data_IF_307396320118
#
_entry.id   IF_307396320118
#
_cell.length_a   1.000
_cell.length_b   1.000
_cell.length_c   1.000
_cell.angle_alpha   90.00
_cell.angle_beta   90.00
_cell.angle_gamma   90.00
#
_symmetry.space_group_name_H-M   'P 1'
#
loop_
_entity.id
_entity.type
_entity.pdbx_description
1 polymer ?
#
# COMPACT_ATOMS: atom_id res chain seq x y z
N UNK A 1 -43.09 -2.58 5.99
CA UNK A 1 -41.47 -1.90 6.52
C UNK A 1 -40.88 -3.05 6.28
N UNK A 2 -40.10 -2.87 5.29
CA UNK A 2 -39.27 -3.85 4.99
C UNK A 2 -37.85 -4.16 6.06
N UNK A 3 -37.09 -4.78 6.91
CA UNK A 3 -36.27 -5.06 7.54
C UNK A 3 -34.98 -4.83 7.18
N UNK A 4 -34.74 -3.29 6.71
CA UNK A 4 -33.46 -3.37 6.05
C UNK A 4 -32.29 -2.98 7.35
N UNK A 5 -32.19 -4.16 7.93
CA UNK A 5 -30.42 -4.32 8.28
C UNK A 5 -29.99 -5.21 8.08
N UNK A 6 -28.75 -4.48 8.14
CA UNK A 6 -27.73 -4.60 7.16
C UNK A 6 -26.80 -6.53 7.66
N UNK A 7 -27.73 -7.45 6.80
CA UNK A 7 -27.13 -9.01 6.76
C UNK A 7 -25.67 -9.00 6.30
N UNK A 8 -25.01 -10.53 7.03
CA UNK A 8 -23.62 -10.37 6.98
C UNK A 8 -22.98 -10.75 5.51
N UNK A 9 -24.15 -11.03 4.78
CA UNK A 9 -23.70 -11.05 3.35
C UNK A 9 -23.95 -9.68 2.32
N UNK A 10 -24.28 -8.81 2.74
CA UNK A 10 -24.52 -7.31 2.73
C UNK A 10 -22.88 -7.19 2.84
N UNK A 11 -22.45 -7.22 3.57
CA UNK A 11 -20.75 -6.73 4.12
C UNK A 11 -19.87 -7.06 2.79
N UNK A 12 -20.37 -8.30 2.33
CA UNK A 12 -19.37 -8.60 1.19
C UNK A 12 -19.24 -7.80 -0.06
N UNK A 13 -20.22 -6.95 -0.05
CA UNK A 13 -20.07 -6.12 -0.99
C UNK A 13 -19.90 -4.54 -0.34
N UNK A 14 -19.63 -4.63 0.72
CA UNK A 14 -18.91 -2.99 1.55
C UNK A 14 -17.08 -2.96 1.64
N UNK A 15 -16.95 -1.99 1.14
CA UNK A 15 -15.54 -1.39 1.49
C UNK A 15 -15.19 -0.92 2.49
N UNK A 16 -14.15 -0.42 2.99
CA UNK A 16 -13.68 0.40 4.22
C UNK A 16 -12.51 1.06 3.19
N UNK A 17 -12.44 2.21 2.98
CA UNK A 17 -11.57 3.24 2.33
C UNK A 17 -10.41 3.91 3.39
N UNK A 18 -9.11 4.29 3.34
CA UNK A 18 -8.43 4.49 4.13
C UNK A 18 -8.33 5.60 3.14
N UNK A 19 -7.14 6.42 4.25
CA UNK A 19 -6.33 7.73 3.14
C UNK A 19 -5.01 7.42 3.54
N UNK A 20 -4.11 6.76 2.59
CA UNK A 20 -2.79 6.77 3.11
C UNK A 20 -1.94 8.44 3.13
N UNK A 21 -1.37 8.05 4.47
CA UNK A 21 -0.47 9.29 4.93
C UNK A 21 0.78 8.89 5.07
N UNK A 22 1.77 9.66 4.95
CA UNK A 22 3.10 9.42 5.24
C UNK A 22 3.73 9.65 6.80
N UNK A 23 3.70 8.91 7.53
CA UNK A 23 4.24 8.95 8.99
C UNK A 23 5.58 9.04 8.54
N UNK A 24 5.77 9.96 10.09
CA UNK A 24 7.37 10.16 10.45
C UNK A 24 8.21 8.76 10.13
N UNK A 25 7.63 7.96 10.89
CA UNK A 25 8.05 6.30 10.54
C UNK A 25 8.69 5.81 9.31
N UNK A 26 7.95 5.98 8.50
CA UNK A 26 7.82 5.94 7.04
C UNK A 26 8.47 6.65 6.52
N UNK A 27 8.73 7.80 6.80
CA UNK A 27 9.14 8.40 6.07
C UNK A 27 10.63 8.15 5.95
N UNK A 28 11.30 7.20 5.29
CA UNK A 28 12.45 7.20 4.69
C UNK A 28 13.24 8.36 5.14
N UNK A 29 14.30 7.26 6.04
CA UNK A 29 15.68 8.19 6.99
C UNK A 29 16.08 8.29 5.57
N UNK A 30 15.92 9.69 4.89
CA UNK A 30 16.98 9.95 4.20
C UNK A 30 18.28 10.48 4.81
N UNK A 31 19.22 9.88 4.97
CA UNK A 31 20.51 9.76 5.26
C UNK A 31 20.93 11.14 4.91
N UNK A 32 20.65 11.79 5.48
CA UNK A 32 20.97 13.78 4.92
C UNK A 32 22.79 13.08 5.11
N UNK A 33 23.15 12.48 4.42
CA UNK A 33 24.62 12.32 4.30
C UNK A 33 25.05 14.02 4.49
N UNK A 34 25.08 14.51 5.45
CA UNK A 34 26.11 16.26 5.34
C UNK A 34 27.00 15.72 4.72
N UNK A 35 27.71 15.93 3.62
CA UNK A 35 29.27 15.70 3.46
C UNK A 35 29.94 16.61 4.01
N UNK A 36 30.69 16.35 4.29
CA UNK A 36 31.75 17.37 5.21
C UNK A 36 32.00 17.96 4.15
N UNK A 37 31.53 19.22 3.98
CA UNK A 37 32.03 20.40 3.49
C UNK A 37 31.53 21.65 3.11
N UNK A 38 30.30 21.16 3.54
CA UNK A 38 28.81 22.30 3.07
C UNK A 38 28.34 22.94 4.33
N UNK A 39 29.39 22.67 5.54
CA UNK A 39 28.83 23.73 7.04
C UNK A 39 29.78 24.93 6.68
N UNK A 40 29.27 25.53 6.11
CA UNK A 40 30.06 27.53 6.01
C UNK A 40 29.06 28.12 4.71
N UNK A 41 27.72 27.63 5.65
CA UNK A 41 26.77 29.12 5.40
C UNK A 41 25.38 28.49 6.05
N UNK A 42 25.13 29.16 7.36
CA UNK A 42 24.12 29.12 8.22
C UNK A 42 24.57 30.01 9.18
N UNK A 43 24.07 31.48 9.65
CA UNK A 43 24.00 31.81 10.84
C UNK A 43 23.42 30.83 12.19
N UNK A 44 23.85 30.88 13.16
CA UNK A 44 23.36 30.64 14.20
C UNK A 44 21.82 31.40 14.97
N UNK A 45 20.76 30.91 14.80
CA UNK A 45 19.63 31.14 15.74
C UNK A 45 19.53 30.30 17.11
N UNK A 46 20.04 30.87 18.21
CA UNK A 46 19.70 30.20 19.29
C UNK A 46 18.16 30.57 19.72
N UNK A 47 17.11 29.75 19.47
CA UNK A 47 16.03 30.04 19.77
C UNK A 47 15.70 28.48 20.11
N UNK A 48 15.61 27.60 21.16
CA UNK A 48 14.44 26.76 21.25
C UNK A 48 13.02 27.28 21.10
N UNK A 49 12.69 27.51 20.05
CA UNK A 49 11.02 27.63 19.41
C UNK A 49 10.84 26.10 19.60
N UNK A 50 9.89 25.46 20.55
CA UNK A 50 9.55 24.55 20.32
C UNK A 50 8.32 24.94 19.28
N UNK A 51 8.77 24.87 18.06
CA UNK A 51 7.03 24.34 17.30
C UNK A 51 6.72 23.50 17.04
N UNK A 52 5.54 23.27 17.77
CA UNK A 52 4.72 21.97 18.02
C UNK A 52 4.08 21.95 15.87
N UNK A 53 5.25 21.72 15.54
CA UNK A 53 4.34 21.03 13.82
C UNK A 53 3.39 20.58 14.29
N UNK A 54 2.32 21.17 14.14
CA UNK A 54 1.08 20.67 13.55
C UNK A 54 1.62 19.31 12.40
N UNK A 55 1.39 18.09 12.38
CA UNK A 55 2.09 17.30 12.40
C UNK A 55 1.24 17.29 10.34
N UNK A 56 1.41 18.32 9.19
CA UNK A 56 0.46 18.10 8.26
C UNK A 56 1.04 16.80 7.76
N UNK A 57 -0.54 15.74 8.49
CA UNK A 57 -0.23 14.14 7.56
C UNK A 57 0.23 14.80 5.40
N UNK A 58 1.17 14.62 5.77
CA UNK A 58 1.66 14.00 4.00
C UNK A 58 1.30 13.02 3.14
N UNK A 59 1.06 13.88 2.01
CA UNK A 59 0.64 13.51 0.91
C UNK A 59 1.79 11.63 0.51
N UNK A 60 0.91 10.42 0.14
CA UNK A 60 1.83 9.29 0.00
C UNK A 60 2.12 9.38 -1.59
N UNK A 61 3.38 10.08 -1.88
CA UNK A 61 3.50 10.17 -3.52
C UNK A 61 4.44 8.92 -4.00
N UNK A 62 4.69 8.78 -4.76
CA UNK A 62 5.99 7.74 -5.57
C UNK A 62 6.05 8.13 -7.35
N UNK A 63 7.48 8.17 -7.40
CA UNK A 63 7.68 8.25 -9.24
C UNK A 63 7.69 6.74 -9.94
N UNK A 64 7.10 7.36 -10.89
CA UNK A 64 7.17 6.01 -11.80
C UNK A 64 7.86 6.70 -13.24
N UNK A 65 8.74 5.91 -13.42
CA UNK A 65 9.74 6.50 -14.71
C UNK A 65 9.54 5.16 -15.40
N UNK A 66 9.38 5.58 -16.43
CA UNK A 66 9.36 4.33 -17.70
C UNK A 66 9.91 4.85 -18.97
N UNK A 67 11.22 3.67 -18.91
CA UNK A 67 12.30 4.16 -20.19
C UNK A 67 11.96 4.19 -21.44
N UNK A 68 12.42 3.82 -22.60
CA UNK A 68 11.88 3.45 -23.78
C UNK A 68 11.16 2.36 -24.19
N UNK A 69 10.06 2.36 -24.73
CA UNK A 69 9.24 0.88 -25.20
C UNK A 69 8.98 0.26 -23.65
N UNK A 70 9.05 0.88 -22.58
CA UNK A 70 8.56 0.13 -21.40
C UNK A 70 7.10 0.16 -21.36
N UNK A 71 6.28 -0.65 -21.22
CA UNK A 71 4.81 -0.70 -21.59
C UNK A 71 3.89 -0.29 -20.05
N UNK A 72 4.71 -0.70 -18.85
CA UNK A 72 4.14 -0.86 -17.46
C UNK A 72 5.61 -0.82 -16.37
N UNK A 73 4.77 -0.29 -15.38
CA UNK A 73 5.65 -0.35 -14.19
C UNK A 73 5.31 -1.44 -13.11
N UNK A 74 5.41 -2.12 -12.11
CA UNK A 74 5.11 -3.08 -11.03
C UNK A 74 5.04 -2.18 -9.60
N UNK A 75 4.22 -2.07 -9.27
CA UNK A 75 4.25 -1.77 -7.76
C UNK A 75 3.55 -3.08 -6.81
N UNK A 76 4.40 -3.55 -6.24
CA UNK A 76 4.22 -4.47 -5.35
C UNK A 76 3.77 -4.02 -3.84
N UNK A 77 3.14 -4.60 -3.27
CA UNK A 77 1.64 -3.97 -2.60
C UNK A 77 1.92 -5.14 -1.35
N UNK A 78 1.77 -4.61 -0.26
CA UNK A 78 1.32 -5.65 0.92
C UNK A 78 0.67 -4.95 2.12
N UNK A 79 -0.58 -5.53 2.66
CA UNK A 79 -1.30 -4.86 3.10
C UNK A 79 -1.50 -5.41 4.70
N UNK A 80 -1.15 -4.99 5.52
CA UNK A 80 -1.03 -5.23 7.29
C UNK A 80 -2.16 -4.42 7.50
N UNK A 81 -3.03 -5.35 8.71
CA UNK A 81 -3.48 -4.75 9.89
C UNK A 81 -2.16 -5.05 10.82
N UNK A 82 -1.73 -3.98 11.51
CA UNK A 82 -0.92 -3.76 12.75
C UNK A 82 -2.01 -2.98 14.11
N UNK A 83 -1.86 -3.64 15.26
CA UNK A 83 -1.87 -2.83 16.24
C UNK A 83 -1.20 -2.20 16.82
N UNK A 84 -1.21 -0.78 16.98
CA UNK A 84 -0.55 -0.03 17.75
C UNK A 84 -0.07 -0.50 19.11
N UNK A 85 1.42 -0.29 19.55
CA UNK A 85 2.00 -0.30 20.82
C UNK A 85 1.64 0.46 22.04
N UNK A 86 1.90 0.60 22.84
CA UNK A 86 2.15 1.68 23.91
C UNK A 86 3.33 2.59 23.67
N UNK A 87 4.41 2.02 22.73
CA UNK A 87 5.73 2.32 22.39
C UNK A 87 5.26 3.20 21.13
N UNK A 88 5.70 4.22 20.41
CA UNK A 88 5.61 4.33 18.82
C UNK A 88 6.66 3.44 18.17
N UNK A 89 5.77 2.90 16.93
CA UNK A 89 6.87 1.88 15.91
C UNK A 89 7.47 0.66 16.64
N UNK A 90 6.46 0.79 17.80
CA UNK A 90 6.28 -0.70 18.28
C UNK A 90 4.86 -1.53 18.20
N UNK A 91 4.98 -2.66 17.19
CA UNK A 91 3.48 -3.04 16.62
C UNK A 91 3.19 -4.60 17.24
N UNK A 92 2.52 -4.68 18.34
CA UNK A 92 2.55 -6.06 19.39
C UNK A 92 1.83 -7.17 18.84
N UNK A 93 1.21 -7.15 17.38
CA UNK A 93 0.50 -7.72 16.66
C UNK A 93 0.42 -7.36 14.86
N UNK A 94 0.42 -8.03 14.03
CA UNK A 94 0.86 -8.10 12.75
C UNK A 94 -0.39 -9.42 11.85
N UNK A 95 -0.74 -8.76 11.35
CA UNK A 95 -1.84 -9.69 10.31
C UNK A 95 -1.58 -9.50 9.27
N UNK A 96 -1.02 -10.07 8.14
CA UNK A 96 -1.17 -10.17 6.75
C UNK A 96 -2.54 -10.07 6.10
N UNK A 97 -3.05 -9.30 5.62
CA UNK A 97 -3.82 -9.36 4.69
C UNK A 97 -3.99 -9.81 3.31
N UNK A 98 -2.86 -8.69 2.49
CA UNK A 98 -2.72 -9.68 1.32
C UNK A 98 -1.22 -8.81 0.82
N UNK A 99 -0.69 -10.04 -0.14
CA UNK A 99 0.69 -9.41 -0.94
C UNK A 99 0.74 -9.47 -2.67
N UNK A 100 0.52 -8.58 -3.30
CA UNK A 100 0.27 -8.78 -4.73
C UNK A 100 1.04 -8.00 -5.31
N UNK A 101 1.09 -7.83 -6.24
CA UNK A 101 1.68 -6.99 -8.06
C UNK A 101 0.53 -6.53 -8.47
N UNK A 102 0.75 -4.97 -8.46
CA UNK A 102 -0.01 -4.71 -9.88
C UNK A 102 0.84 -4.19 -10.73
N UNK A 103 0.09 -4.24 -11.92
CA UNK A 103 0.53 -3.99 -13.15
C UNK A 103 0.02 -2.51 -13.40
N UNK A 104 0.98 -0.99 -13.03
CA UNK A 104 0.78 -0.33 -14.15
C UNK A 104 0.98 0.07 -15.22
N UNK A 105 0.65 0.19 -16.20
CA UNK A 105 0.16 0.25 -17.58
C UNK A 105 0.83 2.18 -17.73
N UNK A 106 1.66 1.86 -19.16
CA UNK A 106 2.04 3.29 -19.57
C UNK A 106 0.78 4.34 -20.26
N UNK A 107 -0.90 3.41 -20.79
CA UNK A 107 -1.50 3.62 -21.58
C UNK A 107 -2.74 3.82 -20.45
N UNK A 108 -2.38 3.59 -19.30
CA UNK A 108 -3.20 3.78 -18.10
C UNK A 108 -2.78 5.49 -17.06
N UNK A 109 -1.54 5.05 -17.21
CA UNK A 109 -0.72 6.45 -16.59
C UNK A 109 -1.38 7.62 -17.65
N UNK A 110 -0.72 7.42 -18.84
CA UNK A 110 -1.24 8.68 -20.05
C UNK A 110 -2.67 9.05 -19.55
N UNK A 111 -3.95 8.50 -19.77
CA UNK A 111 -5.38 8.27 -19.65
C UNK A 111 -5.48 9.05 -18.20
N UNK A 112 -4.83 8.80 -17.03
CA UNK A 112 -5.23 8.87 -15.71
C UNK A 112 -4.77 10.66 -15.60
N UNK A 113 -3.29 10.64 -16.50
CA UNK A 113 -3.24 12.05 -16.52
C UNK A 113 -3.61 13.27 -17.37
N UNK A 114 -4.16 12.75 -18.22
CA UNK A 114 -5.04 13.54 -18.97
C UNK A 114 -6.35 13.51 -18.49
N UNK A 115 -6.97 12.72 -17.49
CA UNK A 115 -8.29 13.01 -17.04
C UNK A 115 -8.48 13.75 -15.59
N UNK A 116 -7.61 14.84 -15.74
CA UNK A 116 -6.89 15.71 -14.47
C UNK A 116 -8.30 16.48 -13.97
N UNK A 117 -9.32 15.88 -14.44
CA UNK A 117 -10.64 16.47 -13.31
C UNK A 117 -10.15 15.89 -11.97
N UNK A 118 -10.19 17.53 -10.97
CA UNK A 118 -10.09 17.77 -9.57
C UNK A 118 -10.67 16.06 -8.98
N UNK A 119 -9.50 16.19 -7.97
CA UNK A 119 -9.90 15.19 -6.84
C UNK A 119 -11.45 14.86 -6.45
N UNK A 120 -11.62 13.75 -7.00
CA UNK A 120 -12.96 13.21 -6.39
C UNK A 120 -13.37 12.82 -5.14
N UNK A 121 -14.27 12.95 -4.37
CA UNK A 121 -14.50 12.57 -3.11
C UNK A 121 -14.64 11.11 -3.44
N UNK A 122 -14.56 10.19 -2.00
CA UNK A 122 -14.67 8.91 -2.18
C UNK A 122 -15.93 8.26 -2.29
N UNK A 123 -17.49 8.63 -2.22
CA UNK A 123 -18.46 8.78 -2.43
C UNK A 123 -19.46 8.89 -4.03
N UNK A 124 -18.15 9.89 -4.92
CA UNK A 124 -18.66 10.09 -5.88
C UNK A 124 -17.80 9.16 -6.93
N UNK A 125 -16.98 8.43 -6.53
CA UNK A 125 -16.37 7.39 -7.62
C UNK A 125 -16.52 5.67 -7.22
N UNK A 126 -17.43 5.32 -7.95
CA UNK A 126 -17.63 4.05 -8.22
C UNK A 126 -16.60 3.07 -8.30
N UNK A 127 -16.84 2.02 -7.22
CA UNK A 127 -15.54 1.02 -6.84
C UNK A 127 -15.42 0.24 -8.24
N UNK A 128 -16.02 0.55 -9.24
CA UNK A 128 -15.64 -0.26 -10.91
C UNK A 128 -15.28 0.77 -11.91
N UNK A 129 -15.27 2.19 -11.26
CA UNK A 129 -13.91 2.88 -11.78
C UNK A 129 -12.43 2.63 -12.21
N UNK A 130 -11.99 3.06 -13.33
CA UNK A 130 -10.79 2.64 -13.71
C UNK A 130 -9.67 3.61 -13.05
N UNK A 131 -9.76 4.61 -12.39
CA UNK A 131 -8.97 4.89 -10.99
C UNK A 131 -8.59 4.47 -10.27
N UNK A 132 -8.81 3.17 -9.68
CA UNK A 132 -9.14 2.02 -8.85
C UNK A 132 -8.06 0.89 -9.70
N UNK A 133 -6.97 0.78 -8.77
CA UNK A 133 -5.98 -0.46 -9.43
C UNK A 133 -6.32 -1.46 -8.30
N UNK A 134 -7.06 -2.81 -8.93
CA UNK A 134 -6.96 -4.13 -8.07
C UNK A 134 -6.03 -4.85 -7.73
N UNK A 135 -5.59 -5.05 -6.71
CA UNK A 135 -4.19 -5.76 -6.14
C UNK A 135 -4.92 -7.46 -6.77
N UNK A 136 -6.29 -7.98 -6.54
CA UNK A 136 -6.40 -9.26 -6.83
C UNK A 136 -7.78 -8.94 -7.43
N UNK A 137 -7.86 -10.54 -8.02
CA UNK A 137 -9.30 -10.85 -9.18
C UNK A 137 -10.62 -10.69 -8.54
N UNK A 138 -10.46 -10.98 -7.37
CA UNK A 138 -11.79 -11.03 -5.87
C UNK A 138 -12.28 -9.42 -5.77
N UNK A 139 -11.51 -8.26 -6.10
CA UNK A 139 -11.50 -7.03 -6.06
C UNK A 139 -11.54 -7.32 -4.32
N UNK A 140 -10.21 -7.53 -3.52
CA UNK A 140 -10.53 -7.34 -1.88
C UNK A 140 -8.92 -6.02 -1.58
N UNK A 141 -8.06 -5.91 -2.57
CA UNK A 141 -7.78 -5.19 -2.11
C UNK A 141 -7.75 -3.85 -3.22
N UNK A 142 -7.62 -2.70 -3.17
CA UNK A 142 -7.33 -1.57 -4.32
C UNK A 142 -7.05 -0.26 -4.55
N UNK A 143 -6.13 -0.01 -4.82
CA UNK A 143 -5.90 1.66 -4.74
C UNK A 143 -6.37 2.27 -5.42
N UNK A 144 -6.42 3.68 -5.21
CA UNK A 144 -7.23 4.46 -5.48
C UNK A 144 -6.15 5.80 -6.20
N UNK A 145 -5.68 5.52 -6.96
CA UNK A 145 -4.28 6.68 -7.67
C UNK A 145 -4.71 7.83 -8.38
N UNK A 146 -3.84 8.83 -7.76
CA UNK A 146 -4.72 10.27 -9.14
C UNK A 146 -2.71 10.02 -9.68
N UNK A 147 -2.62 10.34 -11.17
CA UNK A 147 -1.80 10.61 -11.85
C UNK A 147 -1.59 11.97 -12.28
N UNK A 148 -0.23 12.72 -11.98
CA UNK A 148 0.56 13.56 -12.51
C UNK A 148 1.54 13.39 -13.76
N UNK A 149 1.40 13.95 -14.48
CA UNK A 149 3.01 13.93 -15.29
C UNK A 149 3.95 14.18 -14.71
N UNK A 150 5.44 14.33 -14.60
CA UNK A 150 6.29 14.29 -14.44
C UNK A 150 7.56 15.15 -15.31
N UNK A 151 8.28 15.83 -15.07
CA UNK A 151 9.32 16.46 -16.00
C UNK A 151 10.35 14.78 -15.77
N UNK A 152 11.35 14.94 -16.87
CA UNK A 152 11.99 13.92 -16.65
C UNK A 152 13.63 14.02 -17.16
N UNK A 153 14.90 14.21 -16.78
CA UNK A 153 15.44 14.37 -17.82
C UNK A 153 16.20 13.65 -19.08
N UNK A 154 15.18 12.68 -18.75
CA UNK A 154 15.37 11.03 -19.57
C UNK A 154 14.24 11.27 -20.85
N UNK A 155 13.16 12.22 -20.53
CA UNK A 155 12.28 12.73 -21.22
C UNK A 155 12.95 13.40 -22.77
N UNK A 156 13.04 12.92 -23.98
CA UNK A 156 13.43 13.73 -25.24
C UNK A 156 12.40 14.50 -25.83
N UNK A 157 13.49 15.58 -25.91
CA UNK A 157 12.77 17.11 -26.64
C UNK A 157 11.65 16.89 -27.54
N UNK A 158 11.95 15.73 -28.28
CA UNK A 158 10.92 15.73 -29.80
C UNK A 158 10.88 14.21 -29.54
N UNK A 159 9.63 13.79 -29.43
CA UNK A 159 9.07 12.52 -29.57
C UNK A 159 8.21 12.10 -30.99
N UNK A 160 8.26 11.08 -31.33
CA UNK A 160 7.52 11.20 -32.36
C UNK A 160 6.02 10.62 -32.05
N UNK A 161 4.82 10.54 -33.14
CA UNK A 161 3.69 10.04 -32.44
C UNK A 161 3.05 8.54 -32.52
N UNK A 162 4.49 7.96 -32.73
CA UNK A 162 4.53 6.50 -32.35
C UNK A 162 5.54 6.21 -31.49
N UNK A 163 6.07 6.89 -30.96
CA UNK A 163 7.64 6.83 -30.05
C UNK A 163 7.44 6.26 -28.51
N UNK A 164 7.45 5.15 -28.55
CA UNK A 164 7.25 5.18 -26.60
C UNK A 164 8.27 5.57 -26.02
N UNK A 165 8.55 7.31 -26.19
CA UNK A 165 9.86 7.89 -25.39
C UNK A 165 9.85 7.81 -23.89
N UNK A 166 10.59 7.61 -23.27
CA UNK A 166 11.18 7.87 -21.79
C UNK A 166 10.40 8.94 -21.24
N UNK A 167 9.09 8.65 -20.23
CA UNK A 167 8.69 9.19 -19.45
C UNK A 167 8.11 9.39 -18.31
N UNK A 168 7.84 9.96 -17.33
CA UNK A 168 8.07 10.34 -15.87
C UNK A 168 6.28 10.54 -15.51
N UNK A 169 6.38 10.02 -14.29
CA UNK A 169 4.66 10.12 -13.32
C UNK A 169 4.84 10.30 -12.27
N UNK A 170 4.14 11.48 -11.58
CA UNK A 170 3.80 10.82 -9.67
C UNK A 170 2.55 10.64 -9.54
N UNK A 171 2.41 9.32 -9.01
CA UNK A 171 1.17 8.88 -8.23
C UNK A 171 0.85 9.41 -7.17
N UNK A 172 -0.33 9.71 -6.63
CA UNK A 172 -0.57 10.29 -5.54
C UNK A 172 -1.10 9.26 -4.74
N UNK A 173 -1.49 8.32 -3.75
CA UNK A 173 -2.03 7.41 -3.40
C UNK A 173 -3.00 8.25 -2.56
N UNK A 174 -4.37 8.10 -3.31
CA UNK A 174 -5.84 8.98 -2.44
C UNK A 174 -6.63 8.04 -1.75
N UNK A 175 -6.52 6.71 -1.69
CA UNK A 175 -7.22 5.98 -1.05
C UNK A 175 -6.63 4.31 -1.13
N UNK A 176 -6.48 3.68 0.00
CA UNK A 176 -6.58 2.25 0.29
C UNK A 176 -8.34 2.11 0.29
N UNK A 177 -8.38 0.54 -0.63
CA UNK A 177 -10.14 0.15 -0.38
C UNK A 177 -9.42 -1.58 -0.32
N UNK A 178 -10.30 -1.62 1.22
CA UNK A 178 -10.24 -3.05 1.72
C UNK A 178 -11.67 -3.50 1.76
N UNK A 179 -11.67 -4.98 1.53
CA UNK A 179 -13.25 -5.53 1.60
C UNK A 179 -13.36 -5.27 2.91
N UNK A 180 -14.27 -5.24 3.85
CA UNK A 180 -15.13 -5.41 4.85
C UNK A 180 -14.48 -6.35 5.23
N UNK A 181 -15.55 -7.15 5.09
CA UNK A 181 -15.48 -8.73 5.56
C UNK A 181 -13.26 -9.28 5.71
N UNK A 182 -12.77 -9.17 4.19
CA UNK A 182 -10.96 -9.13 4.91
C UNK A 182 -10.63 -8.60 5.93
N UNK A 183 -10.90 -7.04 5.99
CA UNK A 183 -10.18 -6.22 7.24
C UNK A 183 -11.26 -6.81 8.64
N UNK A 184 -12.28 -6.64 8.64
CA UNK A 184 -12.98 -7.46 9.58
C UNK A 184 -12.64 -8.74 9.87
N UNK A 185 -12.32 -9.79 9.49
CA UNK A 185 -11.35 -11.21 9.82
C UNK A 185 -10.16 -11.12 9.89
N UNK A 186 -9.42 -10.26 9.56
CA UNK A 186 -7.80 -10.05 10.14
C UNK A 186 -7.68 -9.22 11.63
N UNK A 187 -8.74 -7.97 11.81
CA UNK A 187 -8.86 -7.70 13.06
C UNK A 187 -9.36 -8.83 14.09
N UNK A 188 -10.23 -9.60 13.66
CA UNK A 188 -10.25 -10.62 15.10
C UNK A 188 -9.30 -11.45 14.83
N UNK A 189 -7.90 -12.26 13.90
CA UNK A 189 -7.29 -12.86 14.16
C UNK A 189 -5.94 -11.60 14.92
N UNK A 190 -5.68 -10.53 14.53
CA UNK A 190 -5.15 -9.90 15.08
C UNK A 190 -5.13 -9.94 17.07
N UNK A 191 -6.70 -9.96 17.11
CA UNK A 191 -6.77 -9.49 18.50
C UNK A 191 -6.70 -11.41 19.23
N UNK A 192 -6.61 -12.20 18.40
CA UNK A 192 -6.41 -13.63 19.42
C UNK A 192 -5.14 -13.53 19.36
N UNK A 193 -4.29 -13.46 18.13
CA UNK A 193 -3.39 -13.26 18.70
C UNK A 193 -2.46 -12.71 20.28
N UNK A 194 -2.86 -11.95 20.29
CA UNK A 194 -2.75 -10.77 21.76
C UNK A 194 -3.17 -11.44 22.75
N UNK A 195 -4.38 -11.88 22.55
CA UNK A 195 -4.97 -12.68 23.78
C UNK A 195 -4.10 -14.19 24.06
N UNK A 196 -3.49 -14.81 23.02
CA UNK A 196 -2.67 -15.83 23.79
C UNK A 196 -1.20 -15.32 23.69
N UNK A 197 -0.57 -14.18 23.73
CA UNK A 197 0.29 -13.51 24.20
C UNK A 197 0.15 -13.46 25.03
N UNK A 198 -0.82 -12.49 26.25
CA UNK A 198 -1.36 -11.70 27.30
C UNK A 198 -2.12 -12.66 28.49
N UNK A 199 -2.03 -13.93 27.83
CA UNK A 199 -1.98 -15.29 29.11
C UNK A 199 -2.59 -16.34 29.06
N UNK A 200 -2.00 -17.55 28.91
CA UNK A 200 -2.69 -18.74 29.01
C UNK A 200 -3.44 -19.72 27.70
N UNK A 201 -2.50 -19.52 26.68
CA UNK A 201 -3.33 -20.33 25.61
C UNK A 201 -2.82 -22.12 25.86
N UNK A 202 -2.91 -22.75 25.34
CA UNK A 202 -3.09 -24.58 25.11
C UNK A 202 -2.08 -24.31 23.91
N UNK A 203 -0.87 -25.48 23.90
CA UNK A 203 -0.72 -25.62 22.07
C UNK A 203 -1.18 -26.96 21.99
N UNK A 204 -1.73 -27.25 21.42
CA UNK A 204 -2.54 -28.54 20.88
C UNK A 204 -1.96 -28.54 19.47
N UNK A 205 -0.96 -29.49 19.52
CA UNK A 205 0.07 -29.86 17.93
C UNK A 205 -0.12 -31.13 17.68
N UNK A 206 -1.29 -31.32 16.80
CA UNK A 206 -1.36 -33.14 15.88
C UNK A 206 -0.55 -33.21 15.04
N UNK A 207 0.68 -34.14 14.80
CA UNK A 207 1.84 -33.80 13.94
C UNK A 207 1.55 -35.51 13.35
N UNK A 208 0.93 -35.56 12.14
CA UNK A 208 0.77 -36.76 11.85
C UNK A 208 2.43 -37.45 10.31
N UNK A 209 2.73 -37.88 11.21
CA UNK A 209 3.55 -38.51 10.02
C UNK A 209 2.94 -39.55 9.50
N UNK A 210 3.16 -39.35 8.38
CA UNK A 210 2.48 -40.40 7.14
C UNK A 210 3.56 -41.14 6.30
N UNK A 211 4.50 -42.22 7.42
CA UNK A 211 5.18 -43.08 6.77
C UNK A 211 5.07 -43.94 5.97
N UNK A 212 5.55 -43.20 4.23
CA UNK A 212 4.53 -44.20 3.34
C UNK A 212 5.18 -45.59 3.31
N UNK A 213 4.92 -46.67 2.99
CA UNK A 213 4.71 -47.93 2.67
C UNK A 213 5.89 -47.85 1.27
N UNK A 214 7.17 -48.28 1.61
CA UNK A 214 7.83 -48.85 0.12
C UNK A 214 7.46 -50.27 0.53
N UNK A 215 7.01 -51.46 -0.44
CA UNK A 215 7.18 -52.58 -0.44
C UNK A 215 8.88 -52.98 -0.71
N UNK A 216 8.95 -54.25 -0.17
CA UNK A 216 9.59 -55.31 -0.79
C UNK A 216 10.96 -55.13 -1.76
N UNK A 217 12.25 -55.73 -1.49
CA UNK A 217 13.05 -56.43 -2.31
C UNK A 217 14.10 -57.22 -1.30
N UNK A 218 13.68 -58.72 -1.86
CA UNK A 218 14.44 -60.06 -1.85
C UNK A 218 16.17 -59.67 -1.50
N UNK A 219 16.27 -60.51 -0.57
CA UNK A 219 17.34 -61.55 -0.83
C UNK A 219 18.20 -61.82 0.78
N UNK A 220 18.62 -62.81 0.92
CA UNK A 220 18.88 -64.44 0.64
C UNK A 220 18.18 -65.56 1.34
#
# INVERSE_FOLDING_TARGET
MRDDSPTLKALQGMYSSFRPVVTEENRRRRFRMLWPGAAAATPSASGSIEVQEELIDEEAVEEINLDEGELFSQLCTVTNVVKEGKKRGFYPSHVNISENVIRVFRRWLNNMALQNDGRKAWNEVPIDSDSILWADNDKNIGLRLHVVAAPSERMPLLSGPDDDAAVSFHIVYEELIVRTSKLLWAVEVANHELADTTGRGLIVSSLYTVDDLEQGSMQT
#
